data_IF_500724794635
#
_entry.id   IF_500724794635
#
_cell.length_a   1.000
_cell.length_b   1.000
_cell.length_c   1.000
_cell.angle_alpha   90.00
_cell.angle_beta   90.00
_cell.angle_gamma   90.00
#
_symmetry.space_group_name_H-M   'P 1'
#
loop_
_entity.id
_entity.type
_entity.pdbx_description
1 polymer ?
#
# COMPACT_ATOMS: atom_id res chain seq x y z
N UNK A 1 -3.43 -25.42 -33.74
CA UNK A 1 -4.50 -25.02 -33.78
C UNK A 1 -5.06 -23.81 -33.40
N UNK A 2 -5.20 -22.79 -34.18
CA UNK A 2 -5.46 -21.01 -33.96
C UNK A 2 -6.72 -21.50 -33.25
N UNK A 3 -6.33 -20.37 -32.35
CA UNK A 3 -7.49 -20.28 -31.55
C UNK A 3 -8.32 -18.79 -32.21
N UNK A 4 -9.41 -19.13 -33.10
CA UNK A 4 -9.74 -17.84 -32.95
C UNK A 4 -10.90 -17.38 -32.29
N UNK A 5 -10.15 -16.16 -31.67
CA UNK A 5 -11.18 -15.33 -30.66
C UNK A 5 -12.08 -14.60 -31.39
N UNK A 6 -12.80 -14.40 -31.09
CA UNK A 6 -14.28 -14.16 -31.01
C UNK A 6 -14.78 -12.75 -29.82
N UNK A 7 -15.29 -11.95 -30.50
CA UNK A 7 -15.70 -10.60 -29.78
C UNK A 7 -17.36 -10.31 -29.67
N UNK A 8 -17.93 -10.33 -28.99
CA UNK A 8 -19.64 -9.76 -29.19
C UNK A 8 -19.54 -8.50 -27.81
N UNK A 9 -20.32 -7.43 -28.79
CA UNK A 9 -20.24 -6.40 -27.78
C UNK A 9 -21.83 -6.46 -27.09
N UNK A 10 -21.49 -5.98 -25.55
CA UNK A 10 -22.13 -6.08 -24.20
C UNK A 10 -22.73 -5.41 -23.83
N UNK A 11 -22.17 -4.24 -24.25
CA UNK A 11 -22.79 -2.90 -23.51
C UNK A 11 -22.34 -1.46 -24.42
N UNK A 12 -23.21 -0.51 -24.49
CA UNK A 12 -22.56 0.53 -24.81
C UNK A 12 -23.47 1.79 -23.98
N UNK A 13 -22.40 2.53 -23.79
CA UNK A 13 -22.95 3.56 -22.53
C UNK A 13 -22.40 4.28 -22.79
N UNK A 14 -23.25 5.91 -22.51
CA UNK A 14 -22.53 7.18 -22.78
C UNK A 14 -22.74 7.46 -21.94
N UNK A 15 -21.64 8.29 -20.92
CA UNK A 15 -21.28 9.23 -19.75
C UNK A 15 -21.56 10.42 -20.22
N UNK A 16 -22.22 11.22 -20.06
CA UNK A 16 -22.62 12.50 -20.36
C UNK A 16 -21.81 13.77 -19.28
N UNK A 17 -22.03 13.29 -18.28
CA UNK A 17 -21.29 14.41 -17.14
C UNK A 17 -19.80 14.61 -16.89
N UNK A 18 -18.78 14.09 -17.58
CA UNK A 18 -17.78 14.51 -17.58
C UNK A 18 -16.57 13.85 -18.88
N UNK A 19 -15.47 14.48 -19.04
CA UNK A 19 -14.73 13.36 -19.84
C UNK A 19 -14.03 12.55 -19.21
N UNK A 20 -14.10 10.95 -19.60
CA UNK A 20 -13.01 10.38 -19.03
C UNK A 20 -11.69 10.10 -19.37
N UNK A 21 -10.92 10.43 -18.76
CA UNK A 21 -9.12 10.50 -19.09
C UNK A 21 -8.46 9.07 -18.28
N UNK A 22 -8.96 8.71 -17.58
CA UNK A 22 -8.14 7.52 -17.26
C UNK A 22 -8.96 5.82 -17.44
N UNK A 23 -9.11 4.54 -17.57
CA UNK A 23 -9.87 3.70 -17.10
C UNK A 23 -8.99 2.58 -16.89
N UNK A 24 -9.12 1.32 -16.01
CA UNK A 24 -8.61 0.27 -15.68
C UNK A 24 -8.92 -0.62 -15.07
N UNK A 25 -9.19 -1.76 -15.90
CA UNK A 25 -9.85 -3.43 -15.29
C UNK A 25 -9.39 -3.83 -14.19
N UNK A 26 -10.30 -4.36 -12.95
CA UNK A 26 -9.72 -4.92 -11.89
C UNK A 26 -8.93 -6.83 -12.37
N UNK A 27 -7.56 -6.50 -11.93
CA UNK A 27 -6.85 -7.76 -12.36
C UNK A 27 -7.35 -8.78 -11.50
N UNK A 28 -9.05 -8.71 -11.24
CA UNK A 28 -9.26 -10.06 -10.04
C UNK A 28 -10.93 -10.44 -10.78
N UNK A 29 -11.86 -9.64 -10.55
CA UNK A 29 -12.93 -9.09 -11.15
C UNK A 29 -13.69 -8.65 -11.93
N UNK A 30 -14.67 -8.55 -12.73
CA UNK A 30 -15.36 -8.04 -13.80
C UNK A 30 -15.81 -6.43 -13.41
N UNK A 31 -15.00 -5.72 -12.31
CA UNK A 31 -14.90 -4.49 -12.17
C UNK A 31 -13.86 -3.26 -12.91
N UNK A 32 -14.63 -2.34 -13.32
CA UNK A 32 -13.86 -1.43 -14.12
C UNK A 32 -13.42 -0.31 -13.62
N UNK A 33 -12.77 0.39 -13.09
CA UNK A 33 -12.27 1.39 -12.71
C UNK A 33 -12.36 2.65 -13.60
N UNK A 34 -13.21 4.20 -13.39
CA UNK A 34 -13.01 5.28 -13.98
C UNK A 34 -12.81 6.53 -13.99
N UNK A 35 -11.61 7.33 -14.25
CA UNK A 35 -11.38 8.32 -13.78
C UNK A 35 -11.77 9.40 -14.64
N UNK A 36 -12.14 10.23 -14.18
CA UNK A 36 -12.55 12.52 -15.05
C UNK A 36 -11.56 13.07 -15.44
N UNK A 37 -11.66 13.96 -16.08
CA UNK A 37 -10.92 15.23 -16.12
C UNK A 37 -11.40 15.58 -15.04
N UNK A 38 -12.71 16.16 -14.41
CA UNK A 38 -13.03 16.53 -13.27
C UNK A 38 -12.81 16.01 -11.81
N UNK A 39 -11.99 15.09 -11.89
CA UNK A 39 -11.43 14.54 -10.41
C UNK A 39 -12.43 13.61 -9.56
N UNK A 40 -13.44 13.02 -10.79
CA UNK A 40 -14.68 12.27 -10.52
C UNK A 40 -13.97 10.66 -10.86
N UNK A 41 -14.18 9.76 -9.34
CA UNK A 41 -13.47 8.37 -9.57
C UNK A 41 -14.32 7.38 -9.20
N UNK A 42 -14.70 6.23 -10.22
CA UNK A 42 -15.92 5.67 -10.19
C UNK A 42 -15.48 3.86 -10.85
N UNK A 43 -16.27 3.38 -9.87
CA UNK A 43 -16.05 1.63 -10.55
C UNK A 43 -17.40 0.87 -10.34
N UNK A 44 -17.86 0.16 -11.80
CA UNK A 44 -18.42 -0.12 -12.17
C UNK A 44 -18.47 -1.39 -12.43
N UNK A 45 -19.34 -2.43 -12.58
CA UNK A 45 -19.19 -3.62 -13.87
C UNK A 45 -19.39 -3.68 -14.59
N UNK A 46 -18.97 -4.88 -15.45
CA UNK A 46 -18.77 -4.83 -16.87
C UNK A 46 -19.60 -4.41 -17.54
N UNK A 47 -20.96 -4.34 -16.97
CA UNK A 47 -22.23 -3.58 -17.59
C UNK A 47 -22.31 -2.36 -17.48
N UNK A 48 -21.28 -1.94 -16.85
CA UNK A 48 -21.18 -0.12 -16.90
C UNK A 48 -22.15 -0.02 -15.84
N UNK A 49 -23.04 -1.07 -14.87
CA UNK A 49 -23.78 -0.92 -13.82
C UNK A 49 -22.41 0.19 -12.11
N UNK A 50 -22.22 0.71 -11.79
CA UNK A 50 -22.28 2.02 -11.19
C UNK A 50 -22.38 1.12 -9.80
N UNK A 51 -20.81 0.79 -9.01
CA UNK A 51 -21.25 0.31 -7.35
C UNK A 51 -20.62 1.53 -6.55
N UNK A 52 -19.73 2.65 -7.26
CA UNK A 52 -20.24 3.91 -6.14
C UNK A 52 -18.89 4.89 -7.52
N UNK A 53 -18.92 6.10 -7.00
CA UNK A 53 -18.60 7.31 -7.11
C UNK A 53 -18.21 8.26 -6.10
N UNK A 54 -16.97 8.59 -6.47
CA UNK A 54 -16.23 9.25 -5.69
C UNK A 54 -16.03 11.11 -6.04
N UNK A 55 -16.69 12.09 -5.58
CA UNK A 55 -15.89 13.36 -5.97
C UNK A 55 -14.85 13.64 -5.54
N UNK A 56 -13.54 13.96 -6.47
CA UNK A 56 -12.65 14.50 -5.68
C UNK A 56 -12.22 15.84 -6.77
N UNK A 57 -13.07 16.44 -7.19
CA UNK A 57 -12.26 17.67 -7.81
C UNK A 57 -12.09 18.84 -7.16
N UNK A 58 -11.56 19.04 -6.04
CA UNK A 58 -10.78 19.52 -4.57
C UNK A 58 -9.59 19.80 -5.29
N UNK A 59 -9.37 18.14 -5.83
CA UNK A 59 -7.88 17.25 -6.15
C UNK A 59 -7.16 17.61 -7.94
N UNK A 60 -8.39 17.81 -8.79
CA UNK A 60 -8.05 18.19 -9.89
C UNK A 60 -8.15 17.14 -10.74
N UNK A 61 -7.80 17.21 -11.94
CA UNK A 61 -7.77 15.89 -12.88
C UNK A 61 -7.53 14.02 -11.92
N UNK A 62 -7.82 13.05 -13.05
CA UNK A 62 -7.50 12.13 -12.59
C UNK A 62 -6.43 11.82 -13.48
N UNK A 63 -5.58 11.80 -13.11
CA UNK A 63 -3.96 11.73 -14.09
C UNK A 63 -3.35 10.34 -14.38
N UNK A 64 -3.48 9.36 -13.11
CA UNK A 64 -3.34 7.67 -13.30
C UNK A 64 -4.27 7.12 -12.22
N UNK A 65 -4.44 5.61 -12.40
CA UNK A 65 -5.25 4.89 -11.84
C UNK A 65 -4.65 3.22 -11.97
N UNK A 66 -4.65 2.87 -10.68
CA UNK A 66 -3.78 1.33 -10.38
C UNK A 66 -4.76 0.49 -9.49
N UNK A 67 -4.54 -0.79 -9.70
CA UNK A 67 -5.28 -1.53 -8.89
C UNK A 67 -3.95 -2.47 -8.16
N UNK A 68 -4.38 -2.55 -7.05
CA UNK A 68 -3.48 -3.65 -6.09
C UNK A 68 -3.62 -4.78 -6.81
N UNK A 69 -2.51 -5.68 -6.48
CA UNK A 69 -2.78 -6.97 -7.40
C UNK A 69 -3.58 -7.80 -7.03
N UNK A 70 -4.04 -7.84 -5.71
CA UNK A 70 -5.33 -8.29 -4.73
C UNK A 70 -6.99 -8.18 -5.83
N UNK A 71 -6.79 -6.85 -6.21
CA UNK A 71 -8.09 -6.56 -6.33
C UNK A 71 -8.91 -5.41 -5.51
N UNK A 72 -8.50 -5.34 -4.18
CA UNK A 72 -9.40 -5.17 -2.93
C UNK A 72 -9.01 -4.07 -3.18
N UNK A 73 -8.17 -3.13 -3.11
CA UNK A 73 -7.89 -1.63 -3.06
C UNK A 73 -7.30 -0.98 -4.85
N UNK A 74 -8.14 0.19 -5.16
CA UNK A 74 -8.28 1.17 -6.35
C UNK A 74 -7.10 2.40 -5.66
N UNK A 75 -6.32 2.32 -6.48
CA UNK A 75 -5.33 4.25 -6.16
C UNK A 75 -5.52 4.89 -7.54
N UNK A 76 -5.80 5.78 -6.99
CA UNK A 76 -6.26 7.40 -8.33
C UNK A 76 -4.96 8.32 -7.89
N UNK A 77 -4.51 8.74 -8.40
CA UNK A 77 -3.33 9.84 -8.94
C UNK A 77 -4.16 10.81 -9.08
N UNK A 78 -4.06 12.31 -8.83
CA UNK A 78 -4.48 13.61 -9.12
C UNK A 78 -3.53 14.53 -9.66
N UNK A 79 -3.97 15.48 -10.56
CA UNK A 79 -3.01 16.64 -11.37
C UNK A 79 -2.78 17.58 -9.83
N UNK A 80 -3.33 17.64 -8.47
CA UNK A 80 -2.57 18.54 -7.56
C UNK A 80 -1.16 17.48 -7.27
N UNK A 81 -0.88 16.57 -7.47
CA UNK A 81 0.02 15.67 -6.86
C UNK A 81 -0.64 14.69 -5.77
N UNK A 82 -1.54 14.57 -5.13
CA UNK A 82 -2.06 13.81 -4.39
C UNK A 82 -2.39 12.04 -4.90
N UNK A 83 -2.57 11.82 -3.96
CA UNK A 83 -2.69 10.20 -4.67
C UNK A 83 -3.41 9.51 -3.17
N UNK A 84 -4.67 9.19 -3.64
CA UNK A 84 -6.03 8.42 -2.37
C UNK A 84 -5.59 6.77 -3.19
N UNK A 85 -6.03 6.17 -2.07
CA UNK A 85 -6.05 4.93 -2.10
C UNK A 85 -7.98 4.03 -1.38
N UNK A 86 -8.23 3.97 -2.08
CA UNK A 86 -9.90 3.44 -2.08
C UNK A 86 -9.84 2.32 -2.10
N UNK A 87 -10.78 1.57 -0.74
CA UNK A 87 -11.25 0.21 -0.56
C UNK A 87 -12.88 -0.03 -2.05
N UNK A 88 -12.64 -1.37 -2.11
CA UNK A 88 -12.98 -1.08 -3.66
C UNK A 88 -14.85 -1.38 -3.18
N UNK A 89 -14.53 -1.92 -2.19
CA UNK A 89 -16.07 -2.58 -1.76
C UNK A 89 -17.35 -1.10 -1.28
N UNK A 90 -16.78 0.08 -0.99
CA UNK A 90 -17.43 1.07 -0.47
C UNK A 90 -16.81 2.04 -1.14
N UNK A 91 -16.10 2.37 -1.99
CA UNK A 91 -15.25 3.91 -2.65
C UNK A 91 -14.93 4.52 -0.94
N UNK A 92 -14.49 4.08 -0.12
CA UNK A 92 -13.96 4.63 1.02
C UNK A 92 -12.24 4.84 0.48
N UNK A 93 -11.64 6.17 1.11
CA UNK A 93 -11.05 6.80 1.43
C UNK A 93 -9.47 6.49 2.18
N UNK A 94 -9.27 5.35 2.65
CA UNK A 94 -8.42 5.30 3.64
C UNK A 94 -7.02 5.49 3.80
N UNK A 95 -6.34 6.18 2.30
CA UNK A 95 -4.74 6.60 2.46
C UNK A 95 -5.24 7.94 1.86
N UNK A 96 -4.24 8.98 2.01
CA UNK A 96 -3.80 9.47 0.81
C UNK A 96 -2.32 9.89 0.96
N UNK A 97 -1.81 10.17 0.03
CA UNK A 97 0.06 10.65 -0.48
C UNK A 97 0.01 11.90 -0.65
N UNK A 98 0.93 12.70 -0.83
CA UNK A 98 1.09 14.21 -1.19
C UNK A 98 2.53 14.01 -1.76
N UNK A 99 3.00 14.15 -3.25
CA UNK A 99 3.67 14.78 -3.76
C UNK A 99 4.08 15.29 -4.64
N UNK A 100 5.31 16.35 -4.45
CA UNK A 100 5.40 17.65 -4.83
C UNK A 100 5.19 17.89 -6.44
N UNK A 101 4.75 16.98 -7.26
CA UNK A 101 4.26 17.39 -8.76
C UNK A 101 3.10 16.09 -8.90
N UNK A 102 2.52 16.42 -10.20
CA UNK A 102 2.02 15.38 -10.87
C UNK A 102 2.35 13.99 -10.65
N UNK A 103 1.60 12.38 -10.53
CA UNK A 103 2.26 11.95 -10.63
C UNK A 103 2.35 11.47 -12.55
N UNK A 104 3.26 10.89 -12.98
CA UNK A 104 3.82 10.31 -14.57
C UNK A 104 3.90 8.85 -14.71
N UNK A 105 4.04 8.14 -13.39
CA UNK A 105 4.19 6.68 -13.46
C UNK A 105 3.44 6.39 -12.09
N UNK A 106 2.91 5.07 -11.69
CA UNK A 106 1.47 4.83 -10.49
C UNK A 106 1.48 3.60 -11.28
N UNK A 107 2.27 2.55 -10.56
CA UNK A 107 2.09 0.99 -10.65
C UNK A 107 2.01 -0.10 -9.52
N UNK A 108 0.80 -0.79 -8.65
CA UNK A 108 1.29 -2.26 -8.40
C UNK A 108 1.70 -2.93 -9.34
N UNK A 109 2.35 -3.57 -8.25
CA UNK A 109 3.31 -4.45 -8.46
C UNK A 109 3.40 -5.69 -7.04
N UNK A 110 3.24 -7.28 -7.11
CA UNK A 110 3.09 -8.48 -6.45
C UNK A 110 4.55 -9.02 -5.99
N UNK A 111 5.47 -8.90 -5.47
CA UNK A 111 6.46 -9.27 -5.40
C UNK A 111 5.90 -10.93 -4.34
N UNK A 112 6.35 -12.00 -5.20
CA UNK A 112 6.15 -13.54 -4.99
C UNK A 112 7.60 -13.74 -4.09
N UNK A 113 7.09 -14.24 -2.70
CA UNK A 113 8.27 -15.19 -1.93
C UNK A 113 8.43 -16.46 -2.83
N UNK A 114 9.38 -16.68 -3.12
CA UNK A 114 9.75 -18.38 -3.92
C UNK A 114 9.24 -19.26 -2.89
N UNK A 115 8.30 -20.16 -2.82
CA UNK A 115 8.28 -21.23 -2.44
C UNK A 115 9.58 -22.39 -1.86
N UNK A 116 9.33 -22.28 -0.39
CA UNK A 116 10.56 -23.50 -0.21
C UNK A 116 9.87 -24.47 -0.44
N UNK A 117 10.04 -25.52 -1.34
CA UNK A 117 10.21 -26.80 -1.48
C UNK A 117 11.26 -27.53 -1.53
N UNK A 118 11.80 -27.46 -0.25
CA UNK A 118 13.36 -28.01 0.15
C UNK A 118 13.07 -28.64 1.69
N UNK A 119 12.92 -29.94 1.56
CA UNK A 119 13.46 -31.05 1.95
C UNK A 119 14.45 -31.26 2.97
N UNK A 120 15.08 -30.08 2.39
CA UNK A 120 16.90 -30.35 2.35
C UNK A 120 17.33 -29.28 3.10
N UNK A 121 17.90 -30.07 4.75
CA UNK A 121 18.13 -29.45 5.98
C UNK A 121 19.69 -29.06 5.60
N UNK A 122 20.31 -27.82 4.75
CA UNK A 122 21.00 -27.00 4.97
C UNK A 122 21.44 -26.09 5.64
N UNK A 123 21.62 -25.73 6.94
CA UNK A 123 21.25 -24.38 7.51
C UNK A 123 22.38 -23.16 7.05
N UNK A 124 23.42 -23.36 6.05
CA UNK A 124 24.43 -22.28 5.82
C UNK A 124 24.16 -21.67 4.68
N UNK A 125 23.30 -21.95 3.99
CA UNK A 125 22.40 -20.95 2.40
C UNK A 125 21.53 -20.17 2.98
N UNK A 126 21.29 -20.51 5.01
CA UNK A 126 19.84 -19.64 4.76
C UNK A 126 19.95 -18.03 5.38
N UNK A 127 21.49 -17.71 5.36
CA UNK A 127 21.66 -16.36 5.26
C UNK A 127 21.41 -15.44 3.88
N UNK A 128 20.97 -16.29 3.08
CA UNK A 128 20.49 -15.57 1.66
C UNK A 128 19.18 -15.64 1.37
N UNK A 129 18.05 -16.13 2.62
CA UNK A 129 17.06 -16.33 2.76
C UNK A 129 16.03 -15.27 2.40
N UNK A 130 15.49 -14.52 1.23
CA UNK A 130 14.52 -13.82 0.78
C UNK A 130 14.48 -12.58 2.19
N UNK A 131 15.35 -11.35 2.08
CA UNK A 131 15.25 -10.40 2.57
C UNK A 131 14.18 -9.50 2.21
N UNK A 132 13.12 -9.81 1.41
CA UNK A 132 11.56 -9.33 1.50
C UNK A 132 10.98 -8.62 2.59
N UNK A 133 11.03 -9.82 3.28
CA UNK A 133 10.28 -10.09 5.30
C UNK A 133 11.07 -8.96 5.86
N UNK A 134 12.26 -8.43 5.21
CA UNK A 134 13.09 -7.77 6.12
C UNK A 134 12.50 -6.37 5.95
N UNK A 135 12.36 -6.13 4.68
CA UNK A 135 11.88 -4.73 4.13
C UNK A 135 10.31 -4.49 4.38
N UNK A 136 9.45 -5.39 4.80
CA UNK A 136 8.35 -5.21 5.45
C UNK A 136 7.91 -5.54 6.57
N UNK A 137 7.01 -4.87 7.26
CA UNK A 137 6.59 -4.65 9.10
C UNK A 137 6.02 -6.23 9.37
N UNK A 138 6.09 -7.05 10.01
CA UNK A 138 5.64 -8.36 10.69
C UNK A 138 3.76 -7.99 10.73
N UNK A 139 2.91 -8.34 10.01
CA UNK A 139 1.70 -7.96 10.13
C UNK A 139 0.76 -9.14 10.76
N UNK A 140 1.49 -10.26 11.43
CA UNK A 140 0.39 -11.35 11.32
C UNK A 140 0.27 -10.97 13.08
N UNK A 141 0.53 -10.31 13.73
CA UNK A 141 0.31 -10.01 14.96
C UNK A 141 -1.26 -9.11 14.45
N UNK A 142 -1.47 -8.72 13.55
CA UNK A 142 -3.23 -7.95 13.22
C UNK A 142 -4.37 -9.21 12.96
N UNK A 143 -3.68 -10.42 13.33
CA UNK A 143 -4.58 -11.29 13.49
C UNK A 143 -5.44 -11.45 14.83
N UNK A 144 -5.25 -10.94 15.54
CA UNK A 144 -5.84 -10.50 17.71
C UNK A 144 -6.88 -10.38 16.90
N UNK A 145 -7.60 -9.18 16.15
CA UNK A 145 -8.22 -8.35 16.07
C UNK A 145 -9.58 -8.73 15.19
N UNK A 146 -10.34 -10.50 16.06
CA UNK A 146 -10.81 -11.49 14.83
C UNK A 146 -12.24 -11.82 15.21
N UNK A 147 -12.79 -10.77 16.56
CA UNK A 147 -14.41 -11.41 16.55
C UNK A 147 -15.16 -10.17 17.68
N UNK A 148 -14.92 -9.16 17.12
CA UNK A 148 -15.69 -7.95 18.00
C UNK A 148 -16.92 -7.40 17.23
N UNK A 149 -18.24 -8.07 16.88
CA UNK A 149 -19.37 -7.81 15.90
C UNK A 149 -19.21 -5.94 16.27
N UNK A 150 -19.30 -5.35 17.09
CA UNK A 150 -19.15 -3.94 17.18
C UNK A 150 -18.00 -3.35 16.48
N UNK A 151 -16.95 -3.87 16.41
CA UNK A 151 -16.14 -3.40 15.82
C UNK A 151 -15.69 -2.74 13.91
N UNK A 152 -16.45 -3.21 13.53
CA UNK A 152 -16.49 -3.72 12.01
C UNK A 152 -17.04 -2.21 11.50
N UNK A 153 -16.97 -0.93 12.20
CA UNK A 153 -18.01 0.02 11.45
C UNK A 153 -16.46 1.01 11.29
N UNK A 154 -15.53 0.79 11.68
CA UNK A 154 -14.03 2.05 12.07
C UNK A 154 -13.43 1.48 10.64
N UNK A 155 -12.85 2.15 9.89
CA UNK A 155 -12.09 2.62 8.76
C UNK A 155 -10.78 1.67 8.81
N UNK A 156 -10.41 1.85 10.05
CA UNK A 156 -9.18 1.42 10.36
C UNK A 156 -9.20 -0.33 10.70
N UNK A 157 -10.04 -0.34 11.26
CA UNK A 157 -10.56 -2.06 11.21
C UNK A 157 -10.67 -2.69 9.89
N UNK A 158 -11.28 -2.01 8.95
CA UNK A 158 -11.41 -2.44 7.43
C UNK A 158 -9.78 -2.61 6.99
N UNK A 159 -9.55 -1.56 7.24
CA UNK A 159 -7.76 -1.50 6.58
C UNK A 159 -6.95 -2.52 7.15
N UNK A 160 -7.24 -3.13 8.48
CA UNK A 160 -6.25 -3.74 9.44
C UNK A 160 -6.56 -4.80 8.67
N UNK A 161 -7.82 -5.72 8.47
CA UNK A 161 -8.33 -6.87 7.43
C UNK A 161 -7.59 -6.54 6.00
N UNK A 162 -7.96 -5.39 5.23
CA UNK A 162 -6.75 -6.11 4.12
C UNK A 162 -5.63 -5.81 4.15
N UNK A 163 -5.06 -5.92 5.16
CA UNK A 163 -3.49 -6.06 5.27
C UNK A 163 -3.38 -7.17 5.55
N UNK A 164 -4.24 -8.13 6.74
CA UNK A 164 -4.02 -9.39 7.02
C UNK A 164 -4.46 -10.66 6.33
N UNK A 165 -5.35 -9.99 4.85
CA UNK A 165 -6.09 -11.16 3.75
C UNK A 165 -5.11 -11.27 3.14
N UNK A 166 -4.22 -10.74 2.56
CA UNK A 166 -2.55 -10.69 1.90
C UNK A 166 -2.24 -12.16 2.86
N UNK A 167 -1.83 -12.94 2.38
CA UNK A 167 -1.26 -14.29 2.36
C UNK A 167 -0.04 -13.95 2.96
N UNK A 168 0.15 -13.97 4.08
CA UNK A 168 1.22 -12.90 5.08
C UNK A 168 2.81 -13.74 4.66
N UNK A 169 2.74 -14.57 4.01
CA UNK A 169 4.32 -14.44 4.12
C UNK A 169 4.78 -14.97 2.33
N UNK A 170 3.92 -14.82 1.19
CA UNK A 170 4.14 -15.40 -0.33
C UNK A 170 3.79 -13.93 -1.02
N UNK A 171 3.05 -13.08 -0.75
CA UNK A 171 3.13 -11.55 -1.48
C UNK A 171 2.94 -10.53 -0.72
N UNK A 172 3.88 -9.65 -1.53
CA UNK A 172 4.23 -8.59 -1.00
C UNK A 172 4.28 -7.30 -1.97
N UNK A 173 2.93 -6.57 -2.50
CA UNK A 173 2.56 -5.51 -3.00
C UNK A 173 3.38 -4.58 -2.59
N UNK A 174 4.03 -3.64 -4.00
CA UNK A 174 4.19 -2.77 -3.87
C UNK A 174 3.73 -1.69 -4.54
N UNK A 175 3.92 -0.44 -4.37
CA UNK A 175 3.34 0.35 -5.57
C UNK A 175 4.50 1.46 -6.09
N UNK A 176 4.90 1.66 -7.34
CA UNK A 176 5.89 2.28 -7.30
C UNK A 176 5.07 3.74 -7.67
N UNK A 177 5.94 4.90 -7.51
CA UNK A 177 5.18 6.24 -7.58
C UNK A 177 6.56 6.78 -8.16
N UNK A 178 6.17 7.54 -9.58
CA UNK A 178 7.12 8.28 -9.93
C UNK A 178 6.43 9.76 -10.08
N UNK A 179 7.37 10.50 -9.91
CA UNK A 179 6.79 12.48 -9.65
C UNK A 179 8.42 13.12 -9.34
N UNK A 180 8.46 13.92 -10.15
CA UNK A 180 9.41 15.13 -10.32
C UNK A 180 10.81 14.23 -9.93
N UNK A 181 11.44 13.44 -11.23
CA UNK A 181 12.61 13.10 -11.22
C UNK A 181 12.75 11.86 -9.77
N UNK A 182 11.95 11.83 -9.45
CA UNK A 182 11.92 10.65 -8.03
C UNK A 182 11.28 9.54 -8.40
N UNK A 183 11.90 8.37 -7.97
CA UNK A 183 11.28 6.95 -8.04
C UNK A 183 10.68 6.84 -6.44
N UNK A 184 9.39 6.61 -6.11
CA UNK A 184 9.25 6.33 -4.37
C UNK A 184 8.51 4.63 -5.20
N UNK A 185 9.09 3.77 -3.68
CA UNK A 185 8.83 2.46 -3.81
C UNK A 185 8.06 2.64 -2.13
N UNK A 186 6.41 2.15 -2.21
CA UNK A 186 5.72 1.93 -1.10
C UNK A 186 5.42 0.46 -0.74
N UNK A 187 6.01 0.21 0.19
CA UNK A 187 5.18 -1.21 0.53
C UNK A 187 4.07 -0.95 1.38
N UNK A 188 2.97 -2.47 0.70
CA UNK A 188 1.41 -2.42 1.24
C UNK A 188 1.08 -0.96 0.67
N UNK A 189 1.67 -0.03 -0.09
CA UNK A 189 0.72 1.39 -0.58
C UNK A 189 0.99 2.74 0.47
N UNK A 190 1.79 2.24 2.10
CA UNK A 190 2.14 2.75 2.83
C UNK A 190 2.61 3.06 3.34
N UNK A 191 4.09 2.27 3.25
CA UNK A 191 5.10 2.09 3.98
C UNK A 191 6.48 2.01 2.77
N UNK A 192 6.64 3.68 2.91
CA UNK A 192 8.33 4.08 2.16
C UNK A 192 8.59 2.77 2.36
N UNK A 193 9.64 1.93 1.12
CA UNK A 193 10.53 1.56 1.32
C UNK A 193 11.98 2.44 0.66
N UNK A 194 11.86 2.72 -0.16
CA UNK A 194 12.75 3.71 -0.79
C UNK A 194 12.38 4.66 -1.65
N UNK A 195 13.37 5.77 -2.07
CA UNK A 195 13.00 6.56 -2.86
C UNK A 195 14.59 7.11 -3.97
N UNK A 196 14.59 6.80 -4.97
CA UNK A 196 15.54 7.10 -5.92
C UNK A 196 15.38 8.27 -6.52
N UNK A 197 16.12 9.57 -6.76
CA UNK A 197 16.48 10.36 -7.73
C UNK A 197 17.11 10.13 -8.69
N UNK A 198 16.78 10.34 -10.27
CA UNK A 198 16.83 9.73 -11.40
C UNK A 198 18.22 10.76 -11.66
N UNK A 199 17.76 11.71 -11.66
CA UNK A 199 18.99 13.01 -12.37
C UNK A 199 19.78 13.62 -10.91
N UNK A 200 20.87 12.73 -10.54
CA UNK A 200 22.14 13.53 -9.67
C UNK A 200 22.73 14.26 -10.08
N UNK A 201 23.27 15.01 -9.27
CA UNK A 201 24.73 15.64 -10.22
C UNK A 201 25.68 15.02 -10.61
N UNK A 202 25.44 14.25 -11.38
CA UNK A 202 26.88 13.02 -11.79
C UNK A 202 26.36 12.71 -13.03
N UNK A 203 25.09 12.83 -13.23
CA UNK A 203 24.31 12.51 -14.59
C UNK A 203 25.42 13.20 -15.99
N UNK A 204 25.77 12.45 -16.66
CA UNK A 204 26.54 12.90 -18.01
C UNK A 204 25.74 12.95 -18.97
N UNK A 205 24.37 12.36 -18.91
CA UNK A 205 23.21 12.54 -20.49
C UNK A 205 23.12 13.69 -19.83
N UNK A 206 22.94 14.32 -21.08
CA UNK A 206 21.85 15.87 -21.69
C UNK A 206 20.73 15.83 -22.02
N UNK A 207 19.92 15.84 -20.57
CA UNK A 207 18.47 15.46 -20.46
C UNK A 207 17.65 16.98 -20.49
N UNK A 208 17.15 16.98 -21.52
CA UNK A 208 15.92 17.39 -21.68
C UNK A 208 14.50 17.24 -20.37
N UNK A 209 13.85 18.28 -20.07
CA UNK A 209 13.30 18.49 -18.87
C UNK A 209 11.50 17.86 -19.37
N UNK A 210 12.10 16.45 -20.61
CA UNK A 210 10.87 15.41 -20.85
C UNK A 210 10.94 14.37 -20.81
N UNK A 211 11.47 13.61 -19.72
CA UNK A 211 11.94 12.28 -19.53
C UNK A 211 10.67 11.71 -18.55
N UNK A 212 10.53 10.52 -19.29
CA UNK A 212 9.12 9.71 -18.98
C UNK A 212 9.54 8.41 -18.64
N UNK A 213 9.12 8.41 -17.67
CA UNK A 213 9.67 6.61 -16.56
C UNK A 213 8.61 5.61 -17.44
N UNK A 214 9.39 4.93 -18.39
CA UNK A 214 8.79 3.87 -19.02
C UNK A 214 8.21 2.69 -17.84
N UNK A 215 9.38 1.94 -17.51
CA UNK A 215 9.26 1.43 -16.49
C UNK A 215 9.96 0.84 -15.44
N UNK A 216 10.08 0.49 -14.25
CA UNK A 216 10.48 0.53 -13.11
C UNK A 216 9.92 -1.27 -12.19
N UNK A 217 11.51 -1.84 -12.48
CA UNK A 217 10.99 -3.43 -11.82
C UNK A 217 12.07 -3.27 -10.40
N UNK A 218 11.98 -3.45 -9.12
CA UNK A 218 12.73 -4.34 -8.36
C UNK A 218 12.72 -6.00 -8.41
N UNK A 219 13.97 -5.89 -8.60
CA UNK A 219 14.10 -7.45 -8.33
C UNK A 219 14.68 -7.78 -6.95
N UNK A 220 14.52 -8.31 -5.65
CA UNK A 220 14.59 -8.12 -4.66
C UNK A 220 15.35 -9.79 -4.61
N UNK A 221 15.18 -10.67 -5.39
CA UNK A 221 16.12 -11.87 -5.57
C UNK A 221 17.60 -11.24 -6.06
N UNK A 222 17.59 -10.50 -6.88
CA UNK A 222 19.15 -10.25 -7.87
C UNK A 222 19.03 -8.66 -6.62
N UNK A 223 18.75 -8.85 -6.24
CA UNK A 223 19.05 -7.19 -5.17
C UNK A 223 19.27 -5.91 -6.59
N UNK A 224 18.43 -5.86 -7.37
CA UNK A 224 18.70 -5.25 -8.62
C UNK A 224 17.35 -4.10 -9.02
N UNK A 225 17.66 -3.24 -9.00
CA UNK A 225 16.52 -2.24 -9.40
C UNK A 225 16.73 -1.98 -10.63
N UNK A 226 15.62 -2.28 -11.77
CA UNK A 226 15.74 -1.94 -13.54
C UNK A 226 14.72 -0.89 -13.65
N UNK A 227 15.57 0.79 -13.87
CA UNK A 227 14.61 1.48 -14.50
C UNK A 227 14.52 1.88 -15.88
N UNK A 228 13.94 1.60 -16.68
CA UNK A 228 13.82 1.98 -18.01
C UNK A 228 13.15 3.78 -18.24
N UNK A 229 13.74 4.75 -19.05
CA UNK A 229 13.23 6.31 -18.93
C UNK A 229 13.87 6.17 -20.35
N UNK A 230 12.84 7.04 -20.94
CA UNK A 230 12.90 7.87 -22.36
C UNK A 230 13.07 9.06 -22.04
N UNK A 231 13.83 9.79 -22.95
CA UNK A 231 13.95 11.30 -22.63
C UNK A 231 14.48 11.71 -23.94
N UNK A 232 13.91 13.36 -24.72
CA UNK A 232 14.36 13.39 -25.60
C UNK A 232 15.71 14.58 -25.66
N UNK A 233 16.78 13.95 -26.80
CA UNK A 233 17.70 14.74 -26.67
C UNK A 233 17.89 15.84 -27.14
N UNK A 234 18.72 16.94 -26.65
CA UNK A 234 18.75 18.77 -27.41
C UNK A 234 18.75 18.48 -29.56
N UNK A 235 19.15 17.42 -29.21
CA UNK A 235 19.04 17.65 -31.21
C UNK A 235 17.78 16.72 -31.74
N UNK A 236 16.70 16.52 -30.94
CA UNK A 236 15.66 15.97 -30.76
C UNK A 236 15.19 14.67 -30.78
N UNK A 237 16.38 13.63 -30.92
CA UNK A 237 16.20 11.98 -31.28
C UNK A 237 15.89 11.71 -29.86
N UNK A 238 14.42 10.58 -29.70
CA UNK A 238 14.11 10.14 -28.96
C UNK A 238 15.15 9.05 -28.24
N UNK A 239 15.86 8.87 -26.67
CA UNK A 239 16.43 7.83 -26.31
C UNK A 239 15.73 6.88 -25.33
N UNK A 240 16.26 5.46 -25.43
CA UNK A 240 15.64 5.22 -24.26
C UNK A 240 16.99 4.53 -23.78
N UNK A 241 17.29 4.71 -22.31
CA UNK A 241 17.88 4.05 -21.29
C UNK A 241 17.36 3.24 -20.30
N UNK A 242 17.89 1.96 -20.16
CA UNK A 242 18.16 1.07 -18.77
C UNK A 242 19.11 1.24 -17.92
N UNK A 243 18.65 1.76 -16.66
CA UNK A 243 19.63 1.79 -15.94
C UNK A 243 19.55 0.43 -14.35
N UNK A 244 20.67 -0.07 -14.53
CA UNK A 244 20.84 -1.35 -13.45
C UNK A 244 21.25 -0.91 -12.28
N UNK A 245 20.53 -0.69 -11.14
CA UNK A 245 20.92 0.27 -9.95
C UNK A 245 20.95 -1.07 -9.02
N UNK A 246 22.29 -1.68 -8.27
CA UNK A 246 22.23 -2.38 -7.11
C UNK A 246 21.68 -1.84 -6.16
N UNK A 247 20.68 -2.66 -5.55
CA UNK A 247 19.90 -2.18 -4.57
C UNK A 247 20.36 -2.27 -3.12
N UNK A 248 21.68 -2.38 -3.00
CA UNK A 248 22.30 -2.37 -1.90
C UNK A 248 22.57 -1.25 -0.87
N UNK A 249 22.58 0.04 -1.50
CA UNK A 249 21.87 1.12 -0.97
C UNK A 249 20.54 1.47 -0.22
N UNK A 250 20.05 0.79 -0.92
CA UNK A 250 18.45 1.03 -0.30
C UNK A 250 18.30 1.43 1.08
N UNK A 251 18.57 0.61 1.81
CA UNK A 251 18.53 0.32 3.40
C UNK A 251 18.17 1.75 3.86
N UNK A 252 16.87 2.17 4.11
CA UNK A 252 16.82 3.18 5.05
C UNK A 252 15.82 2.36 6.52
N UNK A 253 15.86 1.16 6.22
CA UNK A 253 15.25 0.29 7.18
C UNK A 253 15.36 0.11 8.60
N UNK A 254 16.46 1.07 9.52
CA UNK A 254 16.42 1.45 10.40
C UNK A 254 16.03 1.77 11.43
N UNK A 255 15.47 3.12 11.19
CA UNK A 255 15.25 4.52 11.92
C UNK A 255 14.30 5.07 11.63
N UNK A 256 13.85 4.63 10.57
CA UNK A 256 12.21 5.35 9.69
C UNK A 256 11.08 4.58 9.85
N UNK A 257 10.76 3.91 10.76
CA UNK A 257 9.64 2.74 11.23
C UNK A 257 9.30 3.26 12.32
N UNK A 258 9.91 4.41 13.03
CA UNK A 258 9.81 5.12 14.53
C UNK A 258 9.46 6.62 14.03
N UNK A 259 9.85 6.97 12.70
CA UNK A 259 9.66 8.37 12.27
C UNK A 259 8.68 8.47 11.15
N UNK A 260 8.25 7.82 9.98
CA UNK A 260 7.39 7.52 9.27
C UNK A 260 5.65 7.31 10.34
N UNK A 261 5.97 7.34 11.45
CA UNK A 261 4.97 7.30 12.63
C UNK A 261 4.22 8.71 12.94
N UNK A 262 5.22 9.65 12.48
CA UNK A 262 4.82 11.26 13.29
C UNK A 262 4.63 12.15 11.86
N UNK A 263 4.60 11.27 10.63
CA UNK A 263 4.62 12.03 9.16
C UNK A 263 3.61 11.72 8.38
N UNK A 264 3.24 10.83 8.58
CA UNK A 264 1.66 10.10 8.43
C UNK A 264 0.54 10.64 8.65
N UNK A 265 0.71 11.83 8.27
CA UNK A 265 -0.64 12.78 9.26
C UNK A 265 -1.84 12.99 8.07
N UNK A 266 -2.18 12.14 7.30
CA UNK A 266 -3.24 12.09 6.08
C UNK A 266 -4.13 10.49 6.33
N UNK A 267 -4.54 9.87 7.21
CA UNK A 267 -5.21 8.69 7.64
C UNK A 267 -6.62 9.31 7.85
N UNK A 268 -7.71 10.24 7.01
CA UNK A 268 -8.73 10.53 7.57
C UNK A 268 -10.10 9.28 8.25
N UNK A 269 -9.53 9.42 9.32
CA UNK A 269 -10.67 8.67 10.25
C UNK A 269 -11.61 9.43 10.36
N UNK A 270 -12.59 9.79 10.14
CA UNK A 270 -14.18 10.10 10.39
C UNK A 270 -14.24 9.59 11.81
N UNK A 271 -14.30 10.77 12.76
CA UNK A 271 -14.87 10.35 13.91
C UNK A 271 -16.24 9.49 14.32
N UNK A 272 -15.95 8.60 14.96
CA UNK A 272 -16.77 7.32 15.74
C UNK A 272 -15.99 7.66 17.31
N UNK A 273 -17.16 7.46 18.01
CA UNK A 273 -16.46 8.10 19.37
C UNK A 273 -15.18 7.36 20.13
N UNK A 274 -14.59 7.87 21.04
CA UNK A 274 -13.51 7.54 21.10
C UNK A 274 -12.89 6.12 21.46
N UNK A 275 -12.33 5.00 20.57
CA UNK A 275 -12.06 3.83 21.62
C UNK A 275 -10.83 3.58 21.67
N UNK A 276 -10.23 3.28 22.90
CA UNK A 276 -8.90 3.04 23.00
C UNK A 276 -8.56 2.03 21.95
N UNK A 277 -8.93 0.94 21.84
CA UNK A 277 -8.56 0.03 20.49
C UNK A 277 -8.63 0.34 19.75
N UNK A 278 -9.28 1.16 18.77
CA UNK A 278 -8.59 1.57 17.69
C UNK A 278 -7.26 2.53 17.73
N UNK A 279 -7.43 3.51 18.74
CA UNK A 279 -6.70 3.89 18.95
C UNK A 279 -5.06 3.40 19.19
N UNK A 280 -4.74 2.24 19.55
CA UNK A 280 -4.00 1.52 19.99
C UNK A 280 -3.36 0.50 18.39
N UNK A 281 -4.81 0.25 17.74
CA UNK A 281 -4.78 -0.45 16.38
C UNK A 281 -3.64 0.75 15.60
N UNK A 282 -4.43 2.13 15.34
CA UNK A 282 -3.98 3.50 14.89
C UNK A 282 -2.34 3.18 15.43
N UNK A 283 -1.78 3.32 16.35
CA UNK A 283 -0.37 3.24 17.14
C UNK A 283 0.28 2.54 16.12
N UNK A 284 -0.31 1.08 16.34
CA UNK A 284 0.47 -0.41 15.87
C UNK A 284 0.79 -0.37 14.79
N UNK A 285 -0.21 0.32 13.64
CA UNK A 285 -0.28 0.28 12.22
C UNK A 285 0.85 1.75 11.68
N UNK A 286 0.59 2.56 12.59
CA UNK A 286 0.96 4.20 12.17
C UNK A 286 1.84 4.78 12.81
N UNK A 287 1.91 4.03 14.10
CA UNK A 287 2.74 4.41 15.02
C UNK A 287 2.53 6.48 15.72
N UNK A 288 1.17 6.48 15.47
CA UNK A 288 0.41 7.69 15.35
C UNK A 288 -0.14 7.55 16.89
N UNK A 289 0.38 8.54 18.17
CA UNK A 289 -0.47 8.43 19.31
C UNK A 289 -0.98 9.78 19.27
N UNK A 290 -2.14 9.55 19.39
CA UNK A 290 -3.51 11.28 19.37
C UNK A 290 -3.00 11.45 20.61
N UNK A 291 -3.49 12.55 20.92
CA UNK A 291 -3.30 13.85 21.96
C UNK A 291 -4.46 12.88 23.17
N UNK A 292 -5.55 12.64 23.12
CA UNK A 292 -6.79 11.88 23.45
C UNK A 292 -6.18 10.40 24.22
N UNK A 293 -5.44 9.86 23.58
CA UNK A 293 -4.54 8.46 23.86
C UNK A 293 -3.30 8.90 24.46
N UNK A 294 -2.40 9.63 24.78
CA UNK A 294 -1.27 10.68 25.10
C UNK A 294 -1.90 10.52 26.45
N UNK A 295 -2.88 11.84 26.55
CA UNK A 295 -3.31 11.75 27.27
C UNK A 295 -3.59 10.95 28.27
N UNK A 296 -4.47 9.96 28.02
CA UNK A 296 -4.73 8.92 29.15
C UNK A 296 -3.51 7.82 28.89
N UNK A 297 -2.33 8.10 28.68
CA UNK A 297 -1.30 6.81 28.96
C UNK A 297 -0.95 7.88 29.95
N UNK A 298 -0.66 9.45 29.84
CA UNK A 298 0.13 9.61 30.79
C UNK A 298 -0.83 9.96 32.11
N UNK A 299 -2.29 10.04 31.94
CA UNK A 299 -2.99 10.39 33.32
C UNK A 299 -3.40 8.91 34.32
N UNK A 300 -3.95 7.76 33.40
CA UNK A 300 -4.60 7.07 33.85
C UNK A 300 -3.36 5.70 33.39
N UNK A 301 -2.83 5.43 32.76
CA UNK A 301 -1.73 4.13 32.56
C UNK A 301 -0.68 4.56 32.27
N UNK A 302 0.05 5.36 33.46
CA UNK A 302 1.79 5.47 33.31
C UNK A 302 1.96 4.32 32.70
N UNK A 303 3.55 4.47 32.33
CA UNK A 303 4.60 3.17 31.89
C UNK A 303 4.59 1.87 33.13
N UNK A 304 4.42 2.33 34.36
CA UNK A 304 4.78 1.89 35.28
C UNK A 304 3.66 1.03 35.88
N UNK A 305 2.61 1.68 35.76
CA UNK A 305 0.77 0.82 35.87
C UNK A 305 0.61 0.06 34.41
N UNK A 306 1.53 0.28 33.49
CA UNK A 306 1.33 -0.60 32.46
C UNK A 306 1.52 -2.20 32.27
N UNK A 307 3.52 -2.08 33.11
CA UNK A 307 4.04 -3.23 33.08
C UNK A 307 3.33 -3.98 34.19
N UNK A 308 2.95 -3.37 35.48
CA UNK A 308 2.56 -4.16 36.57
C UNK A 308 0.74 -4.98 36.17
N UNK A 309 -0.06 -4.07 35.13
CA UNK A 309 -1.26 -4.53 35.00
C UNK A 309 -0.97 -5.67 34.18
N UNK A 310 -0.06 -6.18 32.56
CA UNK A 310 0.29 -6.40 31.88
C UNK A 310 0.66 -8.00 32.96
N UNK A 311 1.65 -7.64 33.16
CA UNK A 311 2.45 -9.00 34.44
C UNK A 311 1.19 -9.49 35.26
N UNK A 312 0.37 -8.85 36.09
CA UNK A 312 -0.49 -9.67 36.60
C UNK A 312 -1.77 -9.53 35.73
N UNK A 313 -2.10 -9.88 34.40
CA UNK A 313 -3.35 -10.37 33.53
C UNK A 313 -2.06 -11.72 32.91
N UNK A 314 -0.71 -11.38 32.50
CA UNK A 314 -0.82 -12.44 31.87
C UNK A 314 -0.32 -13.71 33.37
N UNK A 315 -0.02 -13.33 34.76
CA UNK A 315 -0.21 -14.28 35.79
C UNK A 315 -1.78 -15.21 35.43
N UNK A 316 -2.46 -13.88 35.95
CA UNK A 316 -3.71 -14.29 35.87
C UNK A 316 -4.77 -15.41 34.84
N UNK A 317 -4.11 -15.03 33.78
CA UNK A 317 -4.53 -16.17 32.48
C UNK A 317 -3.57 -17.57 32.57
N UNK A 318 -2.29 -17.40 33.12
CA UNK A 318 -1.64 -18.82 33.00
C UNK A 318 -2.19 -19.38 33.94
N UNK A 319 -2.98 -18.63 35.75
CA UNK A 319 -4.08 -19.30 36.59
C UNK A 319 -4.79 -19.93 36.00
N UNK A 320 -5.42 -19.21 35.07
CA UNK A 320 -7.04 -19.34 34.44
C UNK A 320 -6.95 -20.54 33.61
N UNK A 321 -5.69 -20.77 33.04
CA UNK A 321 -5.65 -21.83 31.89
C UNK A 321 -5.12 -23.22 32.62
N UNK A 322 -4.44 -23.00 34.04
CA UNK A 322 -4.07 -23.96 34.53
C UNK A 322 -5.12 -24.44 35.83
N UNK A 323 -6.23 -24.24 35.86
CA UNK A 323 -7.10 -24.20 36.62
C UNK A 323 -8.26 -25.14 35.44
N UNK A 324 -8.42 -24.21 34.55
CA UNK A 324 -9.66 -25.12 33.70
C UNK A 324 -9.19 -26.21 33.21
N UNK A 325 -7.74 -26.75 33.11
CA UNK A 325 -6.95 -27.83 32.26
C UNK A 325 -6.81 -28.83 33.17
N UNK A 326 -6.80 -28.71 34.68
CA UNK A 326 -7.21 -29.18 35.63
C UNK A 326 -8.49 -29.98 36.02
N UNK A 327 -10.03 -29.12 35.88
CA UNK A 327 -10.84 -28.72 36.00
C UNK A 327 -11.77 -29.80 34.63
N UNK A 328 -11.35 -29.52 33.64
CA UNK A 328 -11.51 -30.53 32.65
C UNK A 328 -10.82 -31.85 32.20
N UNK A 329 -9.77 -31.71 33.14
CA UNK A 329 -9.34 -33.50 32.96
C UNK A 329 -9.86 -34.25 34.27
N UNK A 330 -11.05 -34.22 34.64
CA UNK A 330 -11.26 -34.55 35.86
C UNK A 330 -13.08 -35.43 34.99
#
# INVERSE_FOLDING_TARGET
MVVDFTYSLVETRQLMKTKIVACIWSPKTDLIALGSESGCVSVHRYKMTCIWECDKSDLGSVSNLTWRPDGKILTAAFSSGKVCFFVVGDGFVFHELQFPSTIDYLLWTNYQSPTTNTNNSNSEINYLKNNVATYFPDVKHLSMFKSDVNFSSSDVCKYAQLLRDIDGNKYFPILTVYSKNTVYFYGFGVFEIAAYNLHSADDTLNHTDTSKLISCHLSAEQNILLITESFLNVDGQCNVVCRKIPCDGFQKFGYQLMRLSSQAYSIKITKSDWSLCVELLQFILFGHCCPDLRKFLVEDWTAASLKRTGTATLKAYESIKTICFQQIQL
#
